data_IF_447230190397
#
_entry.id   IF_447230190397
#
_cell.length_a   1.000
_cell.length_b   1.000
_cell.length_c   1.000
_cell.angle_alpha   90.00
_cell.angle_beta   90.00
_cell.angle_gamma   90.00
#
_symmetry.space_group_name_H-M   'P 1'
#
loop_
_entity.id
_entity.type
_entity.pdbx_description
1 polymer ?
#
# COMPACT_ATOMS: atom_id res chain seq x y z
N UNK A 1 12.83 15.20 -7.91
CA UNK A 1 11.69 15.22 -8.58
C UNK A 1 10.57 15.10 -8.25
N UNK A 2 10.25 16.33 -7.31
CA UNK A 2 8.57 16.23 -6.79
C UNK A 2 7.85 17.23 -6.71
N UNK A 3 7.01 17.67 -7.38
CA UNK A 3 6.13 18.75 -7.56
C UNK A 3 4.68 19.16 -6.60
N UNK A 4 5.10 20.03 -5.68
CA UNK A 4 3.83 19.53 -4.60
C UNK A 4 2.68 20.82 -5.21
N UNK A 5 1.30 20.28 -5.24
CA UNK A 5 0.36 20.98 -5.69
C UNK A 5 -0.58 21.23 -4.45
N UNK A 6 -0.94 22.45 -3.94
CA UNK A 6 -1.62 23.16 -2.73
C UNK A 6 -2.62 22.31 -3.08
N UNK A 7 -3.45 21.75 -1.53
CA UNK A 7 -5.09 21.49 -1.53
C UNK A 7 -5.68 21.81 -0.38
N UNK A 8 -7.04 21.66 -0.21
CA UNK A 8 -7.81 22.20 0.86
C UNK A 8 -7.41 21.64 2.45
N UNK A 9 -6.96 20.47 2.22
CA UNK A 9 -6.34 19.60 3.53
C UNK A 9 -5.23 18.74 2.89
N UNK A 10 -4.24 19.66 2.84
CA UNK A 10 -2.45 19.02 3.03
C UNK A 10 -2.51 19.81 1.34
N UNK A 11 -2.06 18.50 0.31
CA UNK A 11 -1.20 18.95 -0.89
C UNK A 11 -1.30 17.49 -1.54
N UNK A 12 -1.06 17.44 -3.09
CA UNK A 12 -0.69 16.35 -3.80
C UNK A 12 0.72 16.52 -4.48
N UNK A 13 1.51 15.44 -4.02
CA UNK A 13 2.66 15.10 -4.69
C UNK A 13 3.05 14.78 -6.07
N UNK A 14 3.18 15.66 -7.12
CA UNK A 14 3.50 14.92 -8.17
C UNK A 14 4.26 14.35 -8.76
N UNK A 15 4.72 12.99 -9.91
CA UNK A 15 5.81 13.08 -10.18
C UNK A 15 5.84 12.75 -11.64
N UNK A 16 6.18 13.60 -12.53
CA UNK A 16 6.02 13.63 -13.91
C UNK A 16 7.36 12.07 -14.76
N UNK A 17 6.86 11.66 -15.05
CA UNK A 17 7.60 10.48 -15.73
C UNK A 17 7.89 10.77 -17.35
N UNK A 18 9.04 10.30 -17.64
CA UNK A 18 9.30 10.85 -19.14
C UNK A 18 8.34 10.24 -19.89
N UNK A 19 8.09 8.69 -19.57
CA UNK A 19 6.93 7.83 -19.98
C UNK A 19 5.75 7.39 -19.46
N UNK A 20 4.53 7.39 -19.87
CA UNK A 20 3.68 6.50 -19.13
C UNK A 20 4.00 5.32 -18.77
N UNK A 21 3.90 4.73 -17.37
CA UNK A 21 4.27 3.52 -17.00
C UNK A 21 2.95 3.23 -15.99
N UNK A 22 2.89 1.27 -15.67
CA UNK A 22 2.08 0.81 -14.98
C UNK A 22 1.92 1.24 -13.61
N UNK A 23 0.34 1.27 -13.17
CA UNK A 23 0.63 1.79 -11.70
C UNK A 23 1.11 1.50 -10.64
N UNK A 24 1.61 -0.38 -11.04
CA UNK A 24 1.78 -0.67 -10.45
C UNK A 24 3.76 -0.81 -10.40
N UNK A 25 3.93 -0.30 -10.92
CA UNK A 25 5.54 -0.10 -11.61
C UNK A 25 6.16 1.26 -10.48
N UNK A 26 5.01 2.34 -11.27
CA UNK A 26 4.96 3.63 -10.02
C UNK A 26 5.30 3.88 -8.88
N UNK A 27 4.20 2.89 -8.29
CA UNK A 27 4.31 2.43 -6.64
C UNK A 27 5.07 2.06 -6.36
N UNK A 28 5.68 0.97 -6.79
CA UNK A 28 6.75 -0.13 -6.43
C UNK A 28 8.34 0.97 -6.50
N UNK A 29 7.96 1.78 -7.48
CA UNK A 29 9.33 2.51 -7.65
C UNK A 29 8.95 3.13 -6.54
N UNK A 30 7.94 3.95 -6.01
CA UNK A 30 7.90 5.32 -5.23
C UNK A 30 7.99 4.68 -3.66
N UNK A 31 7.40 3.90 -3.23
CA UNK A 31 7.13 3.08 -2.08
C UNK A 31 8.65 3.31 -0.79
N UNK A 32 9.49 2.89 -1.38
CA UNK A 32 10.72 3.51 -0.37
C UNK A 32 11.19 4.79 -0.13
N UNK A 33 10.52 5.84 -0.74
CA UNK A 33 11.00 7.09 -0.14
C UNK A 33 9.77 7.66 0.30
N UNK A 34 8.91 7.22 0.57
CA UNK A 34 7.37 7.60 1.33
C UNK A 34 7.31 7.88 2.31
N UNK A 35 7.28 8.92 3.66
CA UNK A 35 6.51 8.70 4.37
C UNK A 35 5.23 8.18 4.92
N UNK A 36 5.20 7.58 6.45
CA UNK A 36 3.87 6.94 6.95
C UNK A 36 3.02 8.06 6.63
N UNK A 37 1.91 7.77 5.84
CA UNK A 37 0.57 8.60 6.12
C UNK A 37 0.16 9.13 4.84
N UNK A 38 0.67 8.79 3.67
CA UNK A 38 0.62 9.60 2.53
C UNK A 38 -0.17 8.40 1.67
N UNK A 39 -1.15 8.71 1.16
CA UNK A 39 -1.51 7.89 0.22
C UNK A 39 -1.23 8.17 -1.36
N UNK A 40 -1.25 7.02 -1.91
CA UNK A 40 -1.19 6.63 -3.20
C UNK A 40 -1.74 6.44 -4.39
N UNK A 41 -1.44 7.64 -5.42
CA UNK A 41 -2.64 7.33 -6.71
C UNK A 41 -1.75 6.91 -8.11
N UNK A 42 -1.81 5.95 -8.56
CA UNK A 42 -3.35 5.42 -8.50
C UNK A 42 -3.53 3.98 -7.95
N UNK A 43 -4.71 3.73 -7.43
CA UNK A 43 -4.59 2.96 -6.21
C UNK A 43 -5.09 1.27 -6.86
N UNK A 44 -5.14 1.51 -8.27
CA UNK A 44 -5.37 0.31 -9.08
C UNK A 44 -4.43 -0.11 -9.54
N UNK A 45 -3.85 -1.39 -10.06
CA UNK A 45 -2.83 -1.64 -10.86
C UNK A 45 -3.54 -1.73 -12.58
N UNK A 46 -4.70 -2.25 -12.71
CA UNK A 46 -5.17 -2.29 -14.24
C UNK A 46 -6.93 -1.62 -13.95
N UNK A 47 -6.87 -1.31 -14.77
CA UNK A 47 -8.49 0.09 -14.89
C UNK A 47 -9.03 0.13 -16.06
N UNK A 48 -10.19 -0.57 -16.42
CA UNK A 48 -11.08 -0.48 -17.38
C UNK A 48 -11.43 1.08 -17.68
N UNK A 49 -11.34 1.85 -17.15
CA UNK A 49 -11.31 3.38 -16.83
C UNK A 49 -10.33 4.40 -16.70
N UNK A 50 -10.80 5.31 -16.21
CA UNK A 50 -9.89 6.65 -16.09
C UNK A 50 -9.48 6.55 -14.47
N UNK A 51 -9.88 5.37 -13.67
CA UNK A 51 -9.12 4.60 -12.62
C UNK A 51 -9.30 5.67 -11.29
N UNK A 52 -9.06 5.95 -9.74
CA UNK A 52 -9.12 6.70 -9.34
C UNK A 52 -9.51 8.04 -9.27
N UNK A 53 -10.72 8.40 -8.60
CA UNK A 53 -11.31 9.71 -8.46
C UNK A 53 -10.22 10.79 -7.54
N UNK A 54 -9.38 10.99 -8.63
CA UNK A 54 -8.18 12.47 -8.27
C UNK A 54 -8.61 13.63 -8.83
N UNK A 55 -8.09 14.86 -8.17
CA UNK A 55 -8.08 16.22 -8.91
C UNK A 55 -6.76 16.16 -9.32
N UNK A 56 -6.99 15.97 -11.25
CA UNK A 56 -5.76 16.26 -11.71
C UNK A 56 -5.36 17.84 -11.72
N UNK A 57 -4.22 17.95 -12.23
CA UNK A 57 -3.40 19.68 -12.19
C UNK A 57 -4.29 20.16 -13.08
N UNK A 58 -4.40 21.32 -12.50
CA UNK A 58 -4.95 22.71 -12.59
C UNK A 58 -6.84 21.85 -13.09
N UNK A 59 -7.13 21.16 -12.03
CA UNK A 59 -8.71 20.70 -11.53
C UNK A 59 -9.43 21.60 -10.75
N UNK A 60 -10.29 22.25 -10.89
CA UNK A 60 -11.17 22.92 -10.41
C UNK A 60 -11.66 22.01 -9.14
N UNK A 61 -11.74 23.33 -7.63
CA UNK A 61 -12.23 21.77 -6.31
C UNK A 61 -13.16 22.17 -6.17
N UNK A 62 -14.22 20.94 -6.66
CA UNK A 62 -15.87 21.36 -6.64
C UNK A 62 -16.19 21.74 -5.71
N UNK A 63 -15.94 22.20 -4.46
CA UNK A 63 -16.28 22.41 -2.95
C UNK A 63 -16.15 23.68 -2.89
N UNK A 64 -14.81 24.39 -3.43
CA UNK A 64 -14.43 25.60 -2.94
C UNK A 64 -14.08 26.42 -4.31
N UNK A 65 -14.40 26.07 -5.81
CA UNK A 65 -14.59 26.42 -6.60
C UNK A 65 -13.23 27.27 -7.36
N UNK A 66 -12.12 26.74 -6.83
CA UNK A 66 -10.67 27.37 -6.75
C UNK A 66 -9.61 26.13 -7.59
N UNK A 67 -9.00 26.72 -8.11
CA UNK A 67 -7.33 25.95 -8.61
C UNK A 67 -6.87 25.86 -7.32
N UNK A 68 -5.78 24.85 -7.41
CA UNK A 68 -4.49 25.49 -6.17
C UNK A 68 -3.47 25.53 -6.81
N UNK A 69 -2.86 26.31 -6.48
CA UNK A 69 -0.94 26.50 -7.26
C UNK A 69 -0.32 25.45 -6.37
N UNK A 70 0.37 25.56 -7.49
CA UNK A 70 1.81 24.50 -7.48
C UNK A 70 2.84 25.29 -6.29
N UNK A 71 3.44 25.04 -5.36
CA UNK A 71 4.15 25.66 -4.36
C UNK A 71 6.06 25.38 -5.22
N UNK A 72 6.32 25.89 -5.16
CA UNK A 72 7.62 26.32 -6.28
C UNK A 72 9.08 26.15 -5.05
N UNK A 73 8.35 27.05 -3.86
CA UNK A 73 9.65 27.24 -3.34
C UNK A 73 8.96 27.63 -1.45
N UNK A 74 9.78 27.67 -0.55
CA UNK A 74 9.24 28.08 0.89
C UNK A 74 9.82 29.33 1.03
N UNK A 75 9.46 30.42 1.82
CA UNK A 75 9.82 31.51 2.16
C UNK A 75 10.66 31.07 3.09
N UNK A 76 11.73 32.09 4.22
CA UNK A 76 12.68 31.73 5.12
C UNK A 76 11.62 31.72 6.55
N UNK A 77 10.33 32.13 6.44
CA UNK A 77 9.21 31.82 7.53
C UNK A 77 8.87 30.69 7.41
N UNK A 78 8.92 29.44 6.10
CA UNK A 78 8.00 28.35 5.55
C UNK A 78 6.74 28.67 5.08
N UNK A 79 6.53 29.84 4.60
CA UNK A 79 5.16 30.03 3.81
C UNK A 79 5.25 29.83 2.62
N UNK A 80 4.55 29.03 2.01
CA UNK A 80 4.17 28.39 0.44
C UNK A 80 4.67 29.56 0.00
N UNK A 81 5.75 29.71 -1.04
CA UNK A 81 5.52 30.55 -2.52
C UNK A 81 4.96 29.89 -4.00
N UNK A 82 3.78 30.48 -4.27
CA UNK A 82 3.87 29.92 -5.66
C UNK A 82 4.66 29.68 -6.86
N UNK A 83 4.76 29.12 -7.63
CA UNK A 83 5.12 28.52 -8.33
C UNK A 83 5.02 29.32 -9.86
N UNK A 84 3.52 29.62 -9.78
CA UNK A 84 3.39 30.42 -10.88
C UNK A 84 2.00 31.34 -10.41
N UNK A 85 1.33 32.48 -10.95
CA UNK A 85 0.13 33.11 -10.38
C UNK A 85 -0.79 32.88 -11.61
N UNK A 86 -0.87 32.68 -12.79
CA UNK A 86 -2.05 32.82 -13.99
C UNK A 86 -1.94 31.03 -14.69
N UNK A 87 -2.93 30.70 -15.12
CA UNK A 87 -3.11 29.18 -15.84
C UNK A 87 -1.75 28.91 -17.20
N UNK A 88 -1.96 30.00 -17.25
CA UNK A 88 -0.57 30.43 -18.76
C UNK A 88 0.78 30.35 -17.70
N UNK A 89 0.78 31.22 -17.33
CA UNK A 89 3.05 30.73 -15.99
C UNK A 89 2.26 29.03 -15.83
N UNK A 90 1.60 28.79 -14.99
CA UNK A 90 1.53 27.41 -14.87
C UNK A 90 1.41 26.75 -16.03
N UNK A 91 1.15 26.68 -17.15
CA UNK A 91 1.36 25.69 -18.44
C UNK A 91 2.97 25.67 -18.86
N UNK A 92 3.69 27.34 -19.34
CA UNK A 92 5.03 27.19 -19.09
C UNK A 92 5.74 26.49 -18.05
N UNK A 93 5.83 26.63 -16.81
CA UNK A 93 6.33 25.93 -15.40
C UNK A 93 6.37 24.15 -15.38
N UNK A 94 4.90 23.69 -16.06
CA UNK A 94 4.77 22.24 -16.29
C UNK A 94 5.83 21.74 -17.28
N UNK A 95 6.01 22.57 -18.84
CA UNK A 95 6.73 22.57 -19.39
C UNK A 95 8.56 21.70 -18.93
N UNK A 96 8.56 23.21 -18.07
CA UNK A 96 10.09 23.09 -17.83
C UNK A 96 10.20 21.77 -16.31
N UNK A 97 9.47 21.15 -15.88
CA UNK A 97 9.83 20.57 -14.82
C UNK A 97 10.13 19.22 -15.23
N UNK A 98 10.96 18.63 -14.17
CA UNK A 98 12.23 17.99 -14.41
C UNK A 98 11.27 16.54 -14.49
N UNK A 99 11.63 15.34 -15.55
CA UNK A 99 10.77 14.11 -16.07
C UNK A 99 11.55 13.09 -15.11
N UNK A 100 11.50 12.68 -14.52
CA UNK A 100 11.78 11.01 -14.10
C UNK A 100 11.91 9.81 -15.58
N UNK A 101 12.75 9.16 -15.38
CA UNK A 101 13.07 7.97 -16.10
C UNK A 101 13.23 6.98 -15.36
N UNK A 102 12.55 6.20 -15.00
CA UNK A 102 12.77 4.90 -14.16
C UNK A 102 13.12 3.90 -14.65
N UNK A 103 13.00 3.62 -15.56
CA UNK A 103 13.63 2.35 -16.35
C UNK A 103 14.41 1.62 -16.54
N UNK A 104 15.92 2.60 -15.61
CA UNK A 104 16.71 2.02 -15.31
C UNK A 104 16.62 1.31 -14.18
N UNK A 105 15.64 1.61 -12.92
CA UNK A 105 15.32 1.04 -11.66
C UNK A 105 14.65 -0.31 -11.84
N UNK A 106 13.39 -0.10 -13.09
CA UNK A 106 12.22 -1.10 -12.98
C UNK A 106 13.35 -2.26 -13.68
N UNK A 107 14.39 -2.00 -14.32
CA UNK A 107 14.48 -2.91 -14.94
C UNK A 107 15.45 -4.39 -14.49
N UNK A 108 16.23 -3.88 -12.92
CA UNK A 108 17.00 -4.76 -12.24
C UNK A 108 15.39 -5.72 -11.16
N UNK A 109 14.37 -5.15 -11.35
CA UNK A 109 13.33 -5.66 -10.88
C UNK A 109 12.22 -6.62 -11.71
N UNK A 110 12.36 -6.68 -12.85
CA UNK A 110 12.21 -7.47 -14.00
C UNK A 110 12.32 -8.95 -13.90
N UNK A 111 13.49 -9.29 -13.17
CA UNK A 111 14.00 -10.31 -12.88
C UNK A 111 13.06 -11.21 -11.49
N UNK A 112 12.56 -10.16 -10.48
CA UNK A 112 12.23 -10.68 -9.18
C UNK A 112 10.58 -10.78 -9.62
N UNK A 113 9.74 -10.08 -10.72
CA UNK A 113 8.42 -9.91 -10.68
C UNK A 113 8.00 -11.05 -12.14
N UNK A 114 8.80 -11.47 -13.11
CA UNK A 114 8.51 -12.36 -14.10
C UNK A 114 8.33 -13.51 -12.97
N UNK A 115 9.05 -14.08 -11.76
CA UNK A 115 7.73 -15.30 -11.13
C UNK A 115 6.76 -15.10 -10.16
N UNK A 116 6.58 -13.94 -10.15
CA UNK A 116 5.45 -13.50 -9.35
C UNK A 116 4.08 -13.40 -10.52
N UNK A 117 4.47 -12.31 -11.19
CA UNK A 117 3.10 -12.46 -13.02
C UNK A 117 2.97 -13.68 -12.91
N UNK A 118 3.24 -14.81 -13.35
CA UNK A 118 2.90 -15.79 -13.51
C UNK A 118 1.75 -17.05 -13.26
N UNK A 119 1.51 -16.46 -12.14
CA UNK A 119 0.26 -16.70 -11.27
C UNK A 119 -0.99 -16.28 -11.04
N UNK A 120 -0.66 -14.73 -11.45
CA UNK A 120 -1.87 -14.59 -11.64
C UNK A 120 -2.72 -14.24 -12.74
N UNK A 121 -2.17 -14.36 -13.94
CA UNK A 121 -3.10 -14.40 -15.11
C UNK A 121 -3.34 -15.58 -15.73
N UNK A 122 -3.21 -17.18 -15.70
CA UNK A 122 -3.74 -18.07 -15.78
C UNK A 122 -4.91 -18.62 -15.31
N UNK A 123 -5.52 -18.32 -14.25
CA UNK A 123 -6.84 -18.58 -13.51
C UNK A 123 -8.30 -18.29 -14.12
N UNK A 124 -8.39 -18.09 -15.37
CA UNK A 124 -9.56 -17.68 -16.21
C UNK A 124 -9.23 -18.36 -17.89
N UNK A 125 -9.65 -19.79 -17.60
CA UNK A 125 -10.16 -21.14 -18.51
C UNK A 125 -10.05 -22.12 -17.93
N UNK A 126 -11.91 -22.21 -17.63
CA UNK A 126 -12.17 -23.46 -17.25
C UNK A 126 -11.46 -24.81 -18.57
N UNK A 127 -11.18 -25.83 -17.65
CA UNK A 127 -11.67 -27.48 -18.28
C UNK A 127 -11.50 -28.02 -17.22
N UNK A 128 -12.49 -29.10 -17.78
CA UNK A 128 -12.53 -30.39 -16.36
C UNK A 128 -12.18 -32.13 -16.74
N UNK A 129 -11.55 -32.41 -15.49
CA UNK A 129 -11.92 -33.76 -15.65
C UNK A 129 -10.88 -34.70 -14.10
N UNK A 130 -11.72 -35.11 -13.28
CA UNK A 130 -11.30 -36.56 -12.94
C UNK A 130 -10.32 -36.93 -12.56
N UNK A 131 -10.08 -36.83 -11.07
CA UNK A 131 -9.32 -38.55 -10.33
C UNK A 131 -9.12 -39.49 -10.81
N UNK A 132 -8.08 -40.34 -10.51
CA UNK A 132 -8.44 -40.75 -9.08
C UNK A 132 -7.03 -41.13 -8.20
N UNK A 133 -6.64 -41.37 -6.92
CA UNK A 133 -6.14 -42.49 -5.76
C UNK A 133 -5.00 -43.19 -6.23
N UNK A 134 -4.16 -42.82 -5.42
CA UNK A 134 -3.58 -43.93 -4.33
C UNK A 134 -2.62 -43.76 -3.51
N UNK A 135 -2.33 -44.00 -2.76
CA UNK A 135 -1.84 -44.25 -0.88
C UNK A 135 -0.17 -44.65 -1.05
N UNK A 136 0.83 -44.06 -0.51
CA UNK A 136 1.97 -44.64 0.66
C UNK A 136 3.20 -43.94 1.16
N UNK A 137 2.72 -44.24 2.43
CA UNK A 137 3.92 -43.57 3.88
C UNK A 137 5.43 -43.49 3.15
N UNK A 138 6.31 -42.14 3.56
CA UNK A 138 7.25 -42.09 4.72
C UNK A 138 7.40 -40.93 4.73
N UNK A 139 8.13 -40.34 5.55
CA UNK A 139 8.37 -38.56 6.13
C UNK A 139 9.41 -38.23 5.62
N UNK A 140 9.05 -37.09 5.06
CA UNK A 140 9.73 -36.20 4.31
C UNK A 140 9.48 -34.39 4.14
N UNK A 141 10.42 -34.01 4.88
CA UNK A 141 9.44 -32.57 4.47
C UNK A 141 8.39 -32.30 3.64
N UNK A 142 7.26 -31.58 3.56
CA UNK A 142 6.74 -30.67 2.51
C UNK A 142 6.68 -29.41 2.74
N UNK A 143 7.91 -29.19 1.95
CA UNK A 143 8.03 -27.82 1.68
C UNK A 143 6.89 -27.31 0.80
N UNK A 144 5.45 -27.27 1.37
CA UNK A 144 4.44 -26.77 0.18
C UNK A 144 4.74 -25.03 0.26
N UNK A 145 4.98 -24.60 -1.05
CA UNK A 145 5.46 -23.27 -0.70
C UNK A 145 4.05 -22.67 -1.28
N UNK A 146 3.33 -22.22 -0.21
CA UNK A 146 2.27 -21.83 0.55
C UNK A 146 2.32 -20.73 -0.10
N UNK A 147 0.97 -20.16 -0.76
CA UNK A 147 1.06 -18.85 -1.43
C UNK A 147 0.30 -17.50 -0.14
N UNK A 148 1.25 -16.73 -0.04
CA UNK A 148 0.63 -15.35 0.83
C UNK A 148 -0.81 -15.68 1.26
N UNK A 149 -1.63 -15.93 0.08
CA UNK A 149 -3.13 -15.57 0.29
C UNK A 149 -3.40 -17.08 1.39
N UNK A 150 -2.92 -18.49 0.92
CA UNK A 150 -3.09 -19.54 1.66
C UNK A 150 -2.87 -19.36 3.26
N UNK A 151 -1.53 -19.04 3.09
CA UNK A 151 -1.15 -18.72 4.61
C UNK A 151 -1.92 -18.09 5.19
N UNK A 152 -2.30 -16.32 4.89
CA UNK A 152 -3.62 -15.91 5.69
C UNK A 152 -4.85 -17.05 5.76
N UNK A 153 -5.24 -17.94 4.64
CA UNK A 153 -6.66 -18.33 5.18
C UNK A 153 -6.48 -19.07 6.17
N UNK A 154 -4.60 -19.74 6.58
CA UNK A 154 -4.67 -20.85 7.45
C UNK A 154 -4.29 -19.90 8.78
N UNK A 155 -4.02 -19.04 9.00
CA UNK A 155 -4.17 -18.27 10.19
C UNK A 155 -5.40 -17.82 11.13
N UNK A 156 -5.79 -18.29 12.45
CA UNK A 156 -6.45 -17.58 13.07
C UNK A 156 -6.29 -16.08 13.42
N UNK A 157 -6.95 -14.89 13.33
CA UNK A 157 -6.34 -13.78 13.59
C UNK A 157 -6.43 -13.07 14.97
N UNK A 158 -7.27 -13.91 16.24
CA UNK A 158 -7.57 -13.49 17.70
C UNK A 158 -6.24 -14.38 18.01
N UNK A 159 -5.71 -15.84 17.31
CA UNK A 159 -4.63 -16.73 18.04
C UNK A 159 -3.52 -15.68 17.35
N UNK A 160 -3.33 -15.22 16.68
CA UNK A 160 -2.04 -14.97 16.09
C UNK A 160 -1.91 -13.23 16.42
N UNK A 161 -2.91 -12.52 16.53
CA UNK A 161 -2.58 -11.13 16.56
C UNK A 161 -2.98 -11.14 18.34
N UNK A 162 -3.34 -11.84 19.11
CA UNK A 162 -3.29 -11.89 20.42
C UNK A 162 -1.91 -12.09 21.18
N UNK A 163 -0.99 -12.98 20.31
CA UNK A 163 0.08 -12.84 21.00
C UNK A 163 1.30 -11.32 20.94
N UNK A 164 0.62 -10.72 20.59
CA UNK A 164 1.04 -8.98 19.88
C UNK A 164 0.36 -7.81 21.06
N UNK A 165 -1.00 -7.72 20.80
CA UNK A 165 -2.16 -7.46 21.27
C UNK A 165 -3.01 -8.08 22.74
N UNK A 166 -2.95 -7.50 23.91
CA UNK A 166 -3.68 -7.87 24.79
C UNK A 166 -5.29 -7.57 24.13
N UNK A 167 -6.14 -8.45 23.93
CA UNK A 167 -7.62 -8.18 23.42
C UNK A 167 -7.86 -8.78 24.91
N UNK A 168 -9.32 -8.12 24.64
CA UNK A 168 -10.86 -8.62 25.73
C UNK A 168 -11.30 -9.62 24.90
N UNK A 169 -12.43 -10.07 25.72
CA UNK A 169 -13.66 -10.80 25.70
C UNK A 169 -14.23 -10.61 24.05
N UNK A 170 -13.98 -9.21 23.32
CA UNK A 170 -14.85 -8.99 22.08
C UNK A 170 -13.79 -8.53 21.11
N UNK A 171 -12.52 -8.97 21.31
CA UNK A 171 -11.16 -8.57 20.39
C UNK A 171 -11.37 -7.03 20.19
N UNK A 172 -11.21 -6.32 21.48
CA UNK A 172 -10.96 -4.81 21.76
C UNK A 172 -9.61 -4.81 22.53
N UNK A 173 -8.94 -4.44 21.56
CA UNK A 173 -7.40 -3.67 22.55
C UNK A 173 -6.75 -2.30 22.36
N UNK A 174 -5.23 -2.12 23.06
CA UNK A 174 -4.82 -1.22 22.98
C UNK A 174 -4.30 -1.31 21.36
N UNK A 175 -4.10 -0.42 20.88
CA UNK A 175 -2.97 -0.50 19.17
C UNK A 175 -1.62 -0.46 19.80
N UNK A 176 -1.01 -1.32 19.36
CA UNK A 176 0.23 -1.59 19.28
C UNK A 176 0.97 -0.69 18.36
N UNK A 177 0.50 0.28 17.65
CA UNK A 177 1.34 1.17 16.61
C UNK A 177 0.95 2.46 17.16
N UNK A 178 2.34 3.13 17.74
CA UNK A 178 2.79 4.10 18.34
C UNK A 178 2.12 5.65 17.81
N UNK A 179 2.76 5.62 16.82
CA UNK A 179 2.82 7.01 15.81
C UNK A 179 1.86 7.76 15.81
N UNK A 180 1.04 7.25 15.49
CA UNK A 180 -0.43 7.62 15.61
C UNK A 180 -1.19 8.47 16.35
N UNK A 181 -0.82 7.55 18.10
CA UNK A 181 -1.31 8.03 18.98
C UNK A 181 -0.95 9.23 19.44
N UNK A 182 -1.56 9.77 20.73
CA UNK A 182 -1.08 11.10 21.24
C UNK A 182 -0.20 10.41 22.05
N UNK A 183 1.17 11.12 21.97
CA UNK A 183 2.66 10.95 22.41
C UNK A 183 3.03 9.37 22.20
N UNK A 184 2.64 9.07 21.16
CA UNK A 184 3.10 7.79 20.46
C UNK A 184 2.67 6.65 21.45
N UNK A 185 1.52 6.46 21.95
CA UNK A 185 1.03 5.32 22.99
C UNK A 185 -0.58 5.12 23.04
N UNK A 186 -1.03 3.90 22.81
CA UNK A 186 -2.74 3.70 22.69
C UNK A 186 -3.04 4.25 23.81
N UNK A 187 -3.87 4.68 24.52
CA UNK A 187 -3.92 4.86 26.07
C UNK A 187 -5.94 4.88 26.42
N UNK A 188 -6.35 4.55 25.08
CA UNK A 188 -8.20 4.35 25.37
C UNK A 188 -8.24 3.49 23.78
N UNK A 189 -8.68 2.13 24.27
CA UNK A 189 -8.73 0.57 23.16
C UNK A 189 -9.82 1.28 21.88
N UNK A 190 -8.47 0.86 21.31
CA UNK A 190 -9.30 1.72 19.83
C UNK A 190 -8.99 1.01 18.42
N UNK A 191 -8.07 -0.34 19.17
CA UNK A 191 -7.58 -1.45 18.17
C UNK A 191 -9.00 -2.65 18.16
N UNK A 192 -9.19 -3.23 17.18
CA UNK A 192 -10.25 -4.13 16.95
C UNK A 192 -9.89 -5.30 16.13
N UNK A 193 -9.79 -6.53 16.96
CA UNK A 193 -9.76 -7.80 15.93
C UNK A 193 -11.21 -8.27 15.81
N UNK A 194 -10.99 -8.84 14.97
CA UNK A 194 -12.55 -9.57 14.03
C UNK A 194 -12.55 -10.67 13.38
N UNK A 195 -13.30 -11.59 13.48
CA UNK A 195 -13.71 -12.99 12.42
C UNK A 195 -14.06 -11.93 11.07
N UNK A 196 -12.88 -12.66 10.00
CA UNK A 196 -12.89 -11.99 8.73
C UNK A 196 -14.80 -12.98 8.23
N UNK A 197 -15.20 -11.83 7.08
CA UNK A 197 -16.21 -12.73 6.40
C UNK A 197 -15.66 -13.88 5.72
N UNK A 198 -14.67 -14.09 5.33
CA UNK A 198 -14.09 -15.03 4.62
C UNK A 198 -12.39 -14.79 4.67
N UNK A 199 -12.41 -16.39 5.00
CA UNK A 199 -10.63 -16.51 5.01
C UNK A 199 -9.70 -15.49 4.62
N UNK A 200 -8.70 -15.10 5.37
CA UNK A 200 -7.40 -14.58 4.55
C UNK A 200 -7.58 -12.82 4.22
N UNK A 201 -9.05 -12.68 4.50
CA UNK A 201 -9.86 -11.03 4.59
C UNK A 201 -9.22 -10.18 5.35
N UNK A 202 -9.49 -9.02 5.38
CA UNK A 202 -9.30 -8.19 6.92
C UNK A 202 -9.88 -8.21 7.86
N UNK A 203 -9.36 -8.51 8.83
CA UNK A 203 -9.57 -8.89 10.03
C UNK A 203 -9.31 -8.02 11.67
N UNK A 204 -8.59 -6.70 11.11
CA UNK A 204 -8.53 -5.82 12.41
C UNK A 204 -8.55 -5.05 11.62
N UNK A 205 -9.05 -3.51 12.44
CA UNK A 205 -9.09 -2.37 12.52
C UNK A 205 -8.67 -1.55 13.83
N UNK A 206 -7.23 -0.10 13.50
CA UNK A 206 -7.60 0.67 14.43
C UNK A 206 -8.39 2.05 14.35
N UNK A 207 -9.31 2.65 14.98
CA UNK A 207 -10.39 3.37 14.41
C UNK A 207 -9.50 4.95 14.79
N UNK A 208 -8.94 5.17 15.77
CA UNK A 208 -7.87 6.13 16.27
C UNK A 208 -6.78 6.43 14.35
N UNK A 209 -6.49 5.12 14.05
CA UNK A 209 -5.69 5.43 12.61
C UNK A 209 -6.73 5.35 11.21
N UNK A 210 -7.53 5.26 11.22
CA UNK A 210 -8.27 4.51 10.12
C UNK A 210 -7.83 3.67 9.25
N UNK A 211 -6.98 2.83 9.98
CA UNK A 211 -6.30 1.77 8.85
C UNK A 211 -6.59 0.16 9.72
N UNK A 212 -6.87 -0.44 8.95
CA UNK A 212 -6.88 -1.92 8.89
C UNK A 212 -6.22 -2.68 7.87
N UNK A 213 -6.55 -4.50 7.78
CA UNK A 213 -5.90 -5.07 7.01
C UNK A 213 -6.48 -6.82 7.90
N UNK A 214 -5.19 -7.80 6.90
CA UNK A 214 -5.40 -9.10 7.19
C UNK A 214 -4.09 -9.35 8.10
N UNK A 215 -3.90 -10.67 8.57
CA UNK A 215 -2.95 -11.12 9.62
C UNK A 215 -1.28 -10.73 8.88
N UNK A 216 -0.93 -10.63 7.31
CA UNK A 216 -0.24 -10.09 7.35
C UNK A 216 0.05 -8.82 7.20
N UNK A 217 -0.92 -7.62 6.84
CA UNK A 217 -0.63 -6.32 7.00
C UNK A 217 -0.66 -6.22 8.14
N UNK A 218 -1.16 -6.86 9.26
CA UNK A 218 -1.00 -6.70 10.98
C UNK A 218 0.79 -6.66 11.03
N UNK A 219 1.57 -7.68 10.80
CA UNK A 219 3.39 -7.99 10.80
C UNK A 219 3.75 -7.28 10.10
N UNK A 220 2.88 -6.99 9.02
CA UNK A 220 4.10 -5.70 8.52
C UNK A 220 3.97 -4.21 8.83
N UNK A 221 2.98 -4.24 9.88
CA UNK A 221 3.08 -2.92 10.65
C UNK A 221 3.74 -3.04 11.92
N UNK A 222 3.75 -4.16 12.42
CA UNK A 222 4.03 -4.51 13.91
C UNK A 222 5.72 -4.40 13.64
N UNK A 223 5.77 -4.67 12.73
CA UNK A 223 7.66 -4.92 12.67
C UNK A 223 8.18 -4.45 11.56
N UNK A 224 7.57 -3.06 11.50
CA UNK A 224 8.28 -2.01 10.38
C UNK A 224 8.98 -2.62 8.85
N UNK A 225 8.21 -3.65 8.42
CA UNK A 225 8.27 -4.91 7.40
C UNK A 225 8.08 -4.32 6.52
N UNK A 226 8.09 -4.38 5.04
CA UNK A 226 7.65 -4.40 4.01
C UNK A 226 7.08 -5.71 3.39
N UNK A 227 6.10 -5.93 2.55
CA UNK A 227 5.60 -7.45 2.03
C UNK A 227 6.83 -8.33 1.74
N UNK A 228 8.09 -7.57 1.10
CA UNK A 228 8.56 -8.95 0.47
C UNK A 228 9.04 -9.71 1.89
N UNK A 229 10.04 -8.61 2.38
CA UNK A 229 10.70 -8.89 3.57
C UNK A 229 10.03 -9.85 4.85
N UNK A 230 8.55 -9.48 5.03
CA UNK A 230 7.75 -10.10 5.58
C UNK A 230 7.64 -11.51 5.41
N UNK A 231 7.19 -11.00 3.93
CA UNK A 231 7.03 -13.08 3.80
C UNK A 231 8.22 -13.81 3.51
N UNK A 232 9.44 -13.40 3.10
CA UNK A 232 10.60 -13.97 3.51
C UNK A 232 10.79 -14.61 4.62
N UNK A 233 10.36 -13.70 5.70
CA UNK A 233 11.04 -14.16 7.30
C UNK A 233 9.65 -15.11 7.22
N UNK A 234 8.65 -14.97 7.09
CA UNK A 234 7.37 -16.01 7.10
C UNK A 234 8.26 -17.59 6.41
N UNK A 235 8.89 -17.54 5.31
CA UNK A 235 9.00 -18.30 4.60
C UNK A 235 10.71 -18.90 5.15
N UNK A 236 11.05 -18.19 6.06
CA UNK A 236 12.49 -18.79 6.53
C UNK A 236 11.91 -19.51 8.02
N UNK A 237 10.67 -19.39 8.54
CA UNK A 237 10.44 -20.20 9.61
C UNK A 237 10.30 -18.99 10.61
N UNK A 238 10.35 -18.29 10.69
CA UNK A 238 10.52 -17.03 11.18
C UNK A 238 9.45 -16.62 12.50
N UNK A 239 9.43 -16.15 13.61
CA UNK A 239 8.88 -17.00 14.34
C UNK A 239 7.73 -15.36 14.13
N UNK A 240 6.62 -16.09 13.86
CA UNK A 240 4.76 -15.49 14.06
C UNK A 240 4.41 -15.97 15.48
#
# INVERSE_FOLDING_TARGET
MAHLEASRRGGHLWIFFTQPLPAAQARTWLLPWCPVGIEFYPKQDQSTGYGSLIRLPLGVHRLTGKRYPWIGAFSRDGKPVKAATTVKETLTWLEQQEKVDPSHFVSRHRHFVSHLGRAYETSHTREVSQSPRNNIDNPSSPTTAHTLHEWCCQQDPFDLIGRYVELDARGVGLCPFGEHHRRGKDCHPSFKVYRPRSPGRACWHCYTWGKGGNVFNFLCYYYGLDAAMMWQRIQAGGVV
#
